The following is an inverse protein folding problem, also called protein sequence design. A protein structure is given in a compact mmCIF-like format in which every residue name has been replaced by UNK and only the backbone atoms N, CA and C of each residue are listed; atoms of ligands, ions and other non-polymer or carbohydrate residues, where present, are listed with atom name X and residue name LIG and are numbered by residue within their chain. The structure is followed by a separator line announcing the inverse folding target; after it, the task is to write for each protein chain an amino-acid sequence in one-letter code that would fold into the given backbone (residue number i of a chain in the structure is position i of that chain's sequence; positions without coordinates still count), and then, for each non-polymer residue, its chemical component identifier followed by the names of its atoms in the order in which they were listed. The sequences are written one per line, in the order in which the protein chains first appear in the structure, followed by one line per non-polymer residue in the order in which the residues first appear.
data_IF_314762280375
#
_entry.id   IF_314762280375
#
_cell.length_a   1.000
_cell.length_b   1.000
_cell.length_c   1.000
_cell.angle_alpha   90.00
_cell.angle_beta   90.00
_cell.angle_gamma   90.00
#
_symmetry.space_group_name_H-M   'P 1'
#
loop_
_entity.id
_entity.type
_entity.pdbx_description
1 polymer ?
#
# COMPACT_ATOMS: atom_id res chain seq x y z
N UNK A 1 -19.69 -15.57 -12.41
CA UNK A 1 -19.05 -16.12 -11.05
C UNK A 1 -18.48 -15.44 -10.46
N UNK A 2 -16.86 -15.72 -10.91
CA UNK A 2 -15.78 -15.70 -10.07
C UNK A 2 -15.37 -14.02 -9.90
N UNK A 3 -15.82 -12.85 -10.44
CA UNK A 3 -15.82 -11.90 -10.05
C UNK A 3 -16.82 -11.30 -8.92
N UNK A 4 -17.88 -11.43 -9.00
CA UNK A 4 -19.29 -11.44 -8.28
C UNK A 4 -18.66 -12.16 -7.06
N UNK A 5 -17.88 -13.27 -6.89
CA UNK A 5 -17.35 -13.98 -5.69
C UNK A 5 -15.87 -13.40 -5.35
N UNK A 6 -15.19 -12.27 -5.85
CA UNK A 6 -14.15 -11.73 -5.65
C UNK A 6 -14.76 -10.42 -4.87
N UNK A 7 -15.58 -9.80 -5.47
CA UNK A 7 -15.90 -8.52 -4.85
C UNK A 7 -16.97 -8.66 -3.53
N UNK A 8 -17.60 -9.90 -3.33
CA UNK A 8 -18.14 -10.23 -2.26
C UNK A 8 -17.02 -10.43 -1.15
N UNK A 9 -16.21 -10.82 -1.70
CA UNK A 9 -15.04 -11.33 -0.63
C UNK A 9 -14.14 -10.07 -0.22
N UNK A 10 -14.47 -9.13 -0.84
CA UNK A 10 -13.73 -7.71 -0.91
C UNK A 10 -14.85 -7.03 0.20
N UNK A 11 -15.81 -7.02 0.30
CA UNK A 11 -16.99 -6.17 1.16
C UNK A 11 -17.98 -6.97 1.86
N UNK A 12 -17.52 -8.54 2.01
CA UNK A 12 -18.56 -9.10 2.86
C UNK A 12 -17.88 -8.90 4.36
N UNK A 13 -18.88 -9.15 5.86
CA UNK A 13 -18.79 -9.05 7.07
C UNK A 13 -17.32 -9.82 7.49
N UNK A 14 -17.33 -10.83 6.80
CA UNK A 14 -15.86 -11.72 7.21
C UNK A 14 -15.30 -11.53 5.77
N UNK A 15 -14.70 -10.16 5.04
CA UNK A 15 -13.74 -9.72 4.05
C UNK A 15 -12.48 -9.83 4.64
N UNK A 16 -11.48 -11.24 4.03
CA UNK A 16 -10.62 -11.07 4.27
C UNK A 16 -9.71 -11.39 2.84
N UNK A 17 -9.48 -10.14 2.05
CA UNK A 17 -8.83 -10.11 0.84
C UNK A 17 -7.96 -10.61 0.07
N UNK A 18 -7.19 -11.55 1.30
CA UNK A 18 -5.94 -12.18 0.57
C UNK A 18 -6.31 -12.80 -0.68
N UNK A 19 -5.52 -12.78 -1.55
CA UNK A 19 -5.21 -13.50 -2.68
C UNK A 19 -6.15 -13.37 -3.58
N UNK A 20 -6.86 -12.08 -4.25
CA UNK A 20 -7.49 -11.09 -4.89
C UNK A 20 -6.80 -12.12 -6.43
N UNK A 21 -7.29 -12.52 -7.26
CA UNK A 21 -6.22 -12.83 -8.81
C UNK A 21 -5.75 -12.08 -9.20
N UNK A 22 -6.26 -10.67 -9.32
CA UNK A 22 -5.63 -9.73 -9.71
C UNK A 22 -4.03 -9.08 -9.59
N UNK A 23 -4.01 -9.31 -7.95
CA UNK A 23 -2.84 -8.76 -7.15
C UNK A 23 -1.90 -9.61 -7.52
N UNK A 24 -2.08 -10.69 -8.35
CA UNK A 24 -0.70 -11.87 -9.14
C UNK A 24 0.41 -11.03 -9.50
N UNK A 25 0.16 -10.05 -10.14
CA UNK A 25 1.55 -8.98 -10.40
C UNK A 25 1.60 -8.03 -9.76
N UNK A 26 1.87 -8.13 -8.41
CA UNK A 26 2.45 -6.90 -8.01
C UNK A 26 3.58 -6.50 -7.88
N UNK A 27 4.44 -7.81 -8.72
CA UNK A 27 5.67 -7.44 -8.85
C UNK A 27 6.16 -7.27 -10.50
N UNK A 28 4.82 -7.30 -11.23
CA UNK A 28 4.94 -6.88 -12.57
C UNK A 28 4.03 -5.59 -13.13
N UNK A 29 4.38 -4.50 -12.52
CA UNK A 29 3.82 -3.39 -12.31
C UNK A 29 3.71 -3.10 -13.61
N UNK A 30 4.59 -2.95 -14.60
CA UNK A 30 5.15 -2.71 -16.12
C UNK A 30 3.61 -3.72 -16.95
N UNK A 31 3.45 -4.39 -16.65
CA UNK A 31 2.03 -4.96 -17.45
C UNK A 31 0.58 -4.61 -17.26
N UNK A 32 0.58 -3.95 -16.01
CA UNK A 32 -0.74 -3.74 -15.51
C UNK A 32 -0.95 -2.27 -15.55
N UNK A 33 -0.23 -1.11 -15.76
CA UNK A 33 -0.77 0.23 -15.95
C UNK A 33 -2.03 0.21 -15.86
N UNK A 34 -3.11 -0.27 -16.48
CA UNK A 34 -4.36 -0.25 -17.07
C UNK A 34 -5.36 -0.56 -16.15
N UNK A 35 -4.42 -1.44 -14.56
CA UNK A 35 -5.39 -0.78 -13.59
C UNK A 35 -5.59 0.46 -13.11
N UNK A 36 -5.29 1.25 -13.41
CA UNK A 36 -5.79 2.88 -13.08
C UNK A 36 -7.14 2.88 -13.40
N UNK A 37 -7.84 2.60 -14.40
CA UNK A 37 -9.29 2.36 -15.04
C UNK A 37 -10.06 1.13 -14.63
N UNK A 38 -9.76 0.21 -14.30
CA UNK A 38 -10.80 -1.10 -13.82
C UNK A 38 -10.13 -1.53 -12.93
N UNK A 39 -8.82 -1.09 -11.96
CA UNK A 39 -8.87 -1.96 -10.67
C UNK A 39 -8.00 -3.13 -10.78
N UNK A 40 -8.00 -4.04 -9.89
CA UNK A 40 -7.85 -5.46 -9.24
C UNK A 40 -8.53 -6.06 -10.01
N UNK A 41 -9.84 -6.07 -10.00
CA UNK A 41 -10.99 -7.40 -10.62
C UNK A 41 -10.55 -6.83 -12.08
N UNK A 42 -10.01 -5.79 -12.93
CA UNK A 42 -10.47 -6.12 -14.18
C UNK A 42 -8.80 -6.85 -14.56
N UNK A 43 -7.86 -7.00 -13.75
CA UNK A 43 -6.65 -7.92 -13.58
C UNK A 43 -7.11 -9.27 -13.41
N UNK A 44 -8.30 -10.16 -12.65
CA UNK A 44 -8.86 -11.11 -12.50
C UNK A 44 -9.35 -11.76 -13.67
N UNK A 45 -10.07 -10.74 -14.05
CA UNK A 45 -10.94 -10.99 -15.53
C UNK A 45 -10.18 -11.32 -16.05
N UNK A 46 -8.63 -10.87 -16.65
CA UNK A 46 -7.82 -10.65 -17.20
C UNK A 46 -7.22 -11.98 -17.44
N UNK A 47 -6.85 -12.33 -16.30
CA UNK A 47 -6.15 -14.11 -16.07
C UNK A 47 -7.44 -14.75 -16.29
N UNK A 48 -8.60 -14.75 -16.05
CA UNK A 48 -9.45 -15.71 -16.55
C UNK A 48 -10.32 -15.83 -18.21
N UNK A 49 -10.05 -14.98 -18.65
CA UNK A 49 -10.12 -14.56 -20.62
C UNK A 49 -8.92 -15.65 -20.84
N UNK A 50 -7.67 -14.90 -20.05
CA UNK A 50 -6.23 -15.13 -20.81
C UNK A 50 -6.29 -17.19 -20.73
N UNK A 51 -6.86 -17.79 -19.82
CA UNK A 51 -6.67 -18.93 -19.19
C UNK A 51 -7.87 -19.71 -20.27
N UNK A 52 -8.77 -18.97 -20.53
CA UNK A 52 -10.14 -19.94 -21.21
C UNK A 52 -9.60 -19.84 -22.71
N UNK A 53 -9.01 -18.72 -23.21
CA UNK A 53 -8.62 -18.44 -24.65
C UNK A 53 -7.17 -19.74 -24.80
N UNK A 54 -6.55 -19.60 -23.82
CA UNK A 54 -5.64 -20.77 -23.74
C UNK A 54 -5.60 -21.65 -24.54
N UNK A 55 -6.39 -22.22 -23.10
CA UNK A 55 -7.10 -23.51 -23.19
C UNK A 55 -7.83 -23.93 -24.43
N UNK A 56 -8.95 -23.35 -24.98
CA UNK A 56 -9.50 -23.25 -26.31
C UNK A 56 -7.81 -23.46 -27.56
N UNK A 57 -7.24 -22.74 -27.32
CA UNK A 57 -6.30 -23.11 -28.50
C UNK A 57 -6.03 -24.04 -28.20
N UNK A 58 -5.43 -24.55 -27.54
CA UNK A 58 -4.56 -25.89 -27.18
C UNK A 58 -5.11 -27.02 -27.36
N UNK A 59 -6.78 -26.96 -26.75
CA UNK A 59 -7.55 -27.91 -27.72
C UNK A 59 -8.12 -28.05 -29.01
N UNK A 60 -8.47 -27.05 -29.70
CA UNK A 60 -9.11 -26.95 -31.23
C UNK A 60 -7.61 -26.67 -32.11
N UNK A 61 -6.65 -25.81 -31.67
CA UNK A 61 -5.57 -25.41 -32.63
C UNK A 61 -5.85 -24.71 -33.87
N UNK A 62 -6.82 -24.17 -33.96
CA UNK A 62 -7.70 -23.23 -34.53
C UNK A 62 -6.91 -22.05 -34.39
N UNK A 63 -6.05 -21.80 -35.59
CA UNK A 63 -5.47 -20.47 -36.14
C UNK A 63 -6.22 -18.95 -35.36
N UNK A 64 -7.32 -19.26 -35.54
CA UNK A 64 -8.20 -17.69 -34.85
C UNK A 64 -8.34 -17.84 -33.50
N UNK A 65 -8.32 -19.12 -32.92
CA UNK A 65 -8.45 -19.57 -31.03
C UNK A 65 -7.15 -18.78 -30.62
N UNK A 66 -5.62 -19.00 -31.82
CA UNK A 66 -4.60 -18.90 -31.25
C UNK A 66 -4.44 -17.61 -30.93
N UNK A 67 -4.73 -17.05 -32.11
CA UNK A 67 -4.64 -15.31 -32.48
C UNK A 67 -5.47 -14.58 -31.48
N UNK A 68 -6.16 -15.17 -30.76
CA UNK A 68 -7.04 -14.43 -29.51
C UNK A 68 -6.79 -15.19 -28.80
N UNK A 69 -6.17 -15.87 -28.34
CA UNK A 69 -4.97 -16.58 -26.80
C UNK A 69 -3.86 -14.96 -27.56
N UNK A 70 -3.38 -15.09 -28.19
CA UNK A 70 -2.09 -14.35 -27.96
C UNK A 70 -2.67 -12.82 -28.13
N UNK A 71 -3.65 -12.57 -28.20
CA UNK A 71 -3.68 -11.10 -28.44
C UNK A 71 -4.44 -10.76 -26.87
N UNK A 72 -5.39 -11.84 -26.50
CA UNK A 72 -5.88 -11.50 -25.12
C UNK A 72 -4.62 -11.39 -23.94
N UNK A 73 -3.48 -12.65 -24.29
CA UNK A 73 -2.10 -12.13 -23.42
C UNK A 73 -1.75 -10.85 -23.86
N UNK A 74 -1.14 -10.39 -25.08
CA UNK A 74 0.24 -9.13 -25.69
C UNK A 74 -0.69 -8.31 -25.29
N UNK A 75 -2.10 -8.32 -25.78
CA UNK A 75 -2.20 -6.52 -26.00
C UNK A 75 -2.48 -5.64 -24.44
N UNK A 76 -2.85 -6.20 -23.38
CA UNK A 76 -3.09 -5.66 -22.14
C UNK A 76 -1.79 -5.23 -21.29
N UNK A 77 -0.38 -5.74 -21.59
CA UNK A 77 0.66 -5.99 -21.40
C UNK A 77 1.36 -4.22 -22.32
N UNK A 78 0.67 -4.45 -23.36
CA UNK A 78 1.03 -3.71 -24.79
C UNK A 78 0.70 -2.07 -24.44
N UNK A 79 -0.87 -2.02 -24.20
CA UNK A 79 -1.27 -0.98 -23.59
C UNK A 79 -1.03 -0.22 -22.42
N UNK A 80 -0.58 -1.32 -21.09
CA UNK A 80 0.14 -0.52 -20.18
C UNK A 80 1.76 0.09 -20.25
N UNK A 81 2.34 -0.41 -21.29
CA UNK A 81 3.41 0.24 -22.13
C UNK A 81 3.02 1.50 -22.64
N UNK A 82 2.23 1.37 -23.55
CA UNK A 82 1.97 2.96 -23.79
C UNK A 82 1.50 4.16 -23.29
N UNK A 83 0.71 3.41 -21.82
CA UNK A 83 0.18 4.42 -20.50
C UNK A 83 1.69 4.80 -19.89
N UNK A 84 2.62 3.49 -19.81
CA UNK A 84 3.48 4.21 -18.93
C UNK A 84 4.61 5.00 -19.97
N UNK A 85 4.46 4.98 -20.92
CA UNK A 85 6.03 5.87 -21.67
C UNK A 85 4.74 7.01 -21.90
N UNK A 86 3.41 7.06 -22.07
CA UNK A 86 2.82 8.45 -22.02
C UNK A 86 2.54 9.08 -20.80
N UNK A 87 3.00 8.63 -19.50
CA UNK A 87 2.69 9.31 -18.25
C UNK A 87 4.40 10.25 -18.07
N UNK A 88 4.38 11.48 -17.84
CA UNK A 88 4.93 12.50 -17.11
C UNK A 88 4.94 13.00 -15.48
N UNK A 89 5.70 13.08 -14.98
CA UNK A 89 6.07 13.50 -13.51
C UNK A 89 5.57 14.88 -13.30
N UNK A 90 4.87 15.12 -12.82
CA UNK A 90 3.83 16.47 -12.71
C UNK A 90 5.49 17.40 -12.03
N UNK A 91 5.38 18.62 -12.45
CA UNK A 91 6.66 19.72 -12.31
C UNK A 91 6.36 20.13 -10.84
N UNK A 92 5.69 19.29 -10.00
CA UNK A 92 5.45 19.95 -8.61
C UNK A 92 6.28 20.38 -7.73
N UNK A 93 7.76 20.00 -8.17
CA UNK A 93 8.65 20.07 -7.41
C UNK A 93 9.08 18.46 -6.57
N UNK A 94 10.20 18.27 -5.87
CA UNK A 94 10.14 17.12 -5.17
C UNK A 94 10.24 17.62 -3.80
N UNK A 95 9.92 16.42 -2.56
CA UNK A 95 9.19 16.81 -1.21
C UNK A 95 10.85 15.67 -0.79
N UNK A 96 11.35 16.14 0.02
CA UNK A 96 11.81 14.98 1.63
C UNK A 96 11.14 14.72 2.55
N UNK A 97 11.09 13.24 2.49
CA UNK A 97 10.33 12.52 3.29
C UNK A 97 10.75 11.79 4.04
N UNK A 98 10.73 11.58 5.67
CA UNK A 98 12.03 10.22 6.17
C UNK A 98 10.77 9.77 7.04
N UNK A 99 10.62 8.37 6.88
CA UNK A 99 10.06 7.00 7.45
C UNK A 99 10.49 6.43 8.24
N UNK A 100 10.12 6.79 9.35
CA UNK A 100 10.97 6.36 10.80
C UNK A 100 10.09 4.76 10.80
N UNK A 101 11.03 3.73 11.10
CA UNK A 101 10.96 2.24 11.21
C UNK A 101 11.76 2.11 12.68
N UNK A 102 11.00 2.46 13.69
CA UNK A 102 11.68 1.99 15.31
C UNK A 102 11.74 0.38 15.60
N UNK A 103 11.61 -0.53 14.78
CA UNK A 103 12.03 -1.90 14.71
C UNK A 103 11.38 -2.60 16.14
N UNK A 104 10.26 -1.76 16.95
CA UNK A 104 9.77 -2.48 18.15
C UNK A 104 9.05 -4.13 17.60
N UNK A 105 9.56 -4.64 18.88
CA UNK A 105 9.36 -6.09 19.04
C UNK A 105 7.86 -6.39 19.26
N UNK A 106 7.17 -7.26 18.42
CA UNK A 106 5.71 -6.99 18.19
C UNK A 106 5.13 -8.10 19.56
N UNK A 107 5.56 -8.39 20.49
CA UNK A 107 5.39 -9.08 21.74
C UNK A 107 5.74 -8.74 22.90
N UNK A 108 6.88 -7.33 22.73
CA UNK A 108 7.08 -6.34 23.88
C UNK A 108 6.45 -5.24 23.48
N UNK A 109 5.68 -4.44 21.77
CA UNK A 109 5.20 -3.35 21.71
C UNK A 109 3.88 -3.23 23.15
N UNK A 110 3.37 -4.05 23.55
CA UNK A 110 2.43 -3.18 24.13
C UNK A 110 2.70 -4.03 25.70
N UNK A 111 3.91 -4.77 26.41
CA UNK A 111 4.48 -4.45 27.78
C UNK A 111 5.23 -4.72 28.22
N UNK A 112 6.19 -4.03 27.05
CA UNK A 112 7.68 -3.66 27.27
C UNK A 112 7.83 -2.23 27.94
N UNK A 113 8.99 -1.95 27.80
CA UNK A 113 9.50 -0.65 28.15
C UNK A 113 8.96 0.36 27.47
N UNK A 114 8.11 0.88 27.71
CA UNK A 114 7.52 2.53 27.12
C UNK A 114 8.50 3.62 26.96
N UNK A 115 9.21 3.90 28.28
CA UNK A 115 10.25 5.05 27.95
C UNK A 115 11.44 4.47 27.28
N UNK A 116 11.44 3.28 27.05
CA UNK A 116 12.34 2.97 25.93
C UNK A 116 12.23 2.74 24.56
N UNK A 117 11.03 2.54 23.96
CA UNK A 117 10.29 3.09 23.06
C UNK A 117 10.24 4.47 22.22
N UNK A 118 10.02 5.34 23.50
CA UNK A 118 10.11 6.46 23.29
C UNK A 118 11.18 7.26 23.32
N UNK A 119 12.40 6.55 23.87
CA UNK A 119 14.22 7.03 23.95
C UNK A 119 14.36 6.47 21.95
N UNK A 120 14.35 5.57 21.75
CA UNK A 120 14.42 4.69 20.72
C UNK A 120 13.85 5.29 19.38
N UNK A 121 12.42 6.00 19.77
CA UNK A 121 11.91 6.90 18.80
C UNK A 121 12.62 8.47 18.71
N UNK A 122 12.35 9.01 19.33
CA UNK A 122 13.62 10.54 19.76
C UNK A 122 14.95 9.92 19.13
N UNK A 123 15.75 9.49 19.42
CA UNK A 123 16.78 9.03 18.80
C UNK A 123 16.78 8.95 17.96
N UNK A 124 16.13 8.24 16.72
CA UNK A 124 15.56 8.15 15.04
C UNK A 124 15.15 9.46 14.87
N UNK A 125 14.62 10.33 15.62
CA UNK A 125 13.90 11.33 15.00
C UNK A 125 15.38 12.24 15.19
N UNK A 126 16.00 12.51 16.23
CA UNK A 126 17.44 13.10 15.88
C UNK A 126 18.10 12.94 14.92
N UNK A 127 17.96 11.98 14.18
CA UNK A 127 19.03 11.37 12.79
C UNK A 127 18.28 12.09 11.35
N UNK A 128 17.08 12.28 11.89
CA UNK A 128 16.40 12.84 10.38
C UNK A 128 16.97 14.20 10.20
N UNK A 129 17.20 14.12 8.71
CA UNK A 129 17.90 15.17 7.84
C UNK A 129 16.95 16.58 8.55
N UNK A 130 17.33 17.71 8.53
CA UNK A 130 16.79 18.89 8.85
C UNK A 130 15.96 19.73 8.13
N UNK A 131 16.15 19.26 6.98
CA UNK A 131 15.67 19.64 5.20
C UNK A 131 14.89 18.54 4.89
N UNK A 132 14.25 17.95 5.93
CA UNK A 132 12.46 17.00 5.62
C UNK A 132 11.75 17.37 5.84
N UNK A 133 10.57 17.88 5.33
CA UNK A 133 9.61 18.37 4.88
C UNK A 133 8.54 17.32 5.64
N UNK A 134 8.43 16.29 5.79
CA UNK A 134 7.64 15.50 6.11
C UNK A 134 8.39 14.17 7.13
N UNK A 135 7.97 13.89 8.05
CA UNK A 135 8.40 12.70 8.85
C UNK A 135 7.17 11.97 9.26
N UNK A 136 7.25 10.84 9.03
CA UNK A 136 5.95 9.82 9.33
C UNK A 136 5.92 8.49 10.06
N UNK A 137 5.74 8.67 11.12
CA UNK A 137 5.63 7.03 11.93
C UNK A 137 4.72 6.40 11.81
N UNK A 138 4.64 5.19 12.00
CA UNK A 138 4.19 4.26 12.04
C UNK A 138 3.36 4.05 12.95
N UNK A 139 2.23 3.27 12.71
CA UNK A 139 0.94 2.37 13.22
C UNK A 139 1.65 2.70 14.84
N UNK A 140 1.19 3.20 16.09
CA UNK A 140 1.20 2.87 17.45
C UNK A 140 2.29 3.49 17.68
N UNK A 141 3.27 4.20 17.06
CA UNK A 141 4.43 4.68 17.32
C UNK A 141 4.71 5.58 18.55
N UNK A 142 3.58 6.12 19.03
CA UNK A 142 3.82 7.04 20.10
C UNK A 142 2.88 5.69 21.13
N UNK A 143 3.78 5.06 22.54
CA UNK A 143 3.05 4.42 23.26
C UNK A 143 2.59 4.93 24.33
N UNK A 144 1.13 5.52 24.22
CA UNK A 144 0.66 5.10 24.98
C UNK A 144 -1.24 5.97 25.01
N UNK A 145 -2.28 6.36 25.47
CA UNK A 145 -3.58 6.74 25.36
C UNK A 145 -3.19 8.49 25.40
N UNK A 146 -4.04 8.80 24.28
CA UNK A 146 -3.96 10.37 24.49
C UNK A 146 -5.40 10.98 23.90
N UNK A 147 -6.13 12.12 24.79
CA UNK A 147 -7.79 12.69 24.23
C UNK A 147 -6.97 13.85 23.35
N UNK A 148 -8.07 13.39 22.58
CA UNK A 148 -7.49 14.51 21.51
C UNK A 148 -8.72 16.02 21.74
N UNK A 149 -8.31 17.19 21.36
CA UNK A 149 -7.19 17.60 20.44
C UNK A 149 -6.56 17.76 21.52
N UNK A 150 -6.08 17.87 22.64
CA UNK A 150 -5.11 18.43 23.27
C UNK A 150 -3.67 17.45 22.96
N UNK A 151 -3.82 16.11 22.91
CA UNK A 151 -2.83 15.40 23.10
C UNK A 151 -2.28 14.99 24.62
N UNK A 152 -3.30 15.00 25.25
CA UNK A 152 -3.06 15.07 26.52
C UNK A 152 -3.14 13.26 27.04
N UNK A 153 -2.76 12.88 28.46
CA UNK A 153 -2.28 11.88 28.72
C UNK A 153 -3.71 11.85 30.54
N UNK A 154 -4.14 13.19 30.33
CA UNK A 154 -5.18 13.05 31.45
C UNK A 154 -6.60 13.99 30.26
N UNK A 155 -8.08 13.14 30.60
CA UNK A 155 -9.24 13.88 30.62
C UNK A 155 -9.39 15.30 31.17
N UNK A 156 -9.40 15.86 29.68
CA UNK A 156 -9.99 17.63 30.47
C UNK A 156 -9.19 18.60 30.39
N UNK A 157 -7.67 18.44 30.08
CA UNK A 157 -6.73 18.80 30.35
C UNK A 157 -6.73 19.53 28.15
N UNK A 158 -6.11 20.38 28.51
CA UNK A 158 -5.57 21.16 27.82
C UNK A 158 -3.89 21.41 27.06
N UNK A 159 -2.98 20.71 28.28
CA UNK A 159 -1.60 20.61 27.24
C UNK A 159 -1.49 18.94 27.20
N UNK A 160 -0.70 18.98 25.74
CA UNK A 160 -0.31 17.81 25.64
C UNK A 160 0.35 17.19 26.50
N UNK A 161 0.70 15.73 25.87
CA UNK A 161 1.36 15.05 26.92
C UNK A 161 2.92 15.49 27.02
N UNK A 162 3.70 14.92 28.22
CA UNK A 162 5.13 15.06 27.93
C UNK A 162 5.86 14.84 26.55
N UNK A 163 5.56 13.31 26.03
CA UNK A 163 6.27 12.84 25.25
C UNK A 163 5.90 13.67 23.80
N UNK A 164 4.88 14.19 23.81
CA UNK A 164 4.79 15.07 22.84
C UNK A 164 5.17 16.33 22.70
N UNK A 165 5.46 17.10 23.77
CA UNK A 165 6.43 18.10 24.15
C UNK A 165 7.85 17.89 23.58
N UNK A 166 8.02 16.54 23.96
CA UNK A 166 9.80 16.21 23.88
C UNK A 166 9.68 16.20 22.16
N UNK A 167 8.92 15.39 22.02
CA UNK A 167 8.52 15.26 20.36
C UNK A 167 8.84 16.81 19.61
N UNK A 168 7.92 17.51 20.05
CA UNK A 168 7.98 18.92 18.88
C UNK A 168 8.54 19.65 19.51
N UNK A 169 9.76 19.59 20.36
CA UNK A 169 11.17 20.24 20.39
C UNK A 169 12.25 19.63 19.94
N UNK A 170 12.35 18.69 19.73
CA UNK A 170 13.03 17.45 19.11
C UNK A 170 12.93 17.56 17.58
N UNK A 171 11.82 18.49 16.90
CA UNK A 171 11.43 18.90 15.54
C UNK A 171 11.88 20.07 15.43
N UNK A 172 12.29 20.96 16.01
CA UNK A 172 12.53 22.27 16.14
C UNK A 172 14.12 22.49 15.43
#
# INVERSE_FOLDING_TARGET
AWISTEYWYTTGEFSWPWLVLGNGFSHDIWAVQWYEYTGVFGGSLWVLVCNLLVFEALRSRSRRRILAAAAAVVLPPAVSLCIGAAWRQPDQGTVRVSIIQPNVDCYDKFHGDVSRQERNLIDLIGQVPSDAQFILLPETAVPDYYWEPALSTTPDDSAAGPFWQELADSLR
#
